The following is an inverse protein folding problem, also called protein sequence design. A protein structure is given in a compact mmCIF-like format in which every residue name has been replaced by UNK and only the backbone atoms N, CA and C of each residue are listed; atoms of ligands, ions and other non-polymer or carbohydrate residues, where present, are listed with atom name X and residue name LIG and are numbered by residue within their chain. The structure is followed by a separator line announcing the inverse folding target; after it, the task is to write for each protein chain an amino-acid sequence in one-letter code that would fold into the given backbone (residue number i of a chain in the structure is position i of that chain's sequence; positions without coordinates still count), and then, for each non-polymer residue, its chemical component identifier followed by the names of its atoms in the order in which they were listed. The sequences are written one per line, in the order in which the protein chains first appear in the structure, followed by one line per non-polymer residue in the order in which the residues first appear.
data_IF_972460024734
#
_entry.id   IF_972460024734
#
_cell.length_a   1.000
_cell.length_b   1.000
_cell.length_c   1.000
_cell.angle_alpha   90.00
_cell.angle_beta   90.00
_cell.angle_gamma   90.00
#
_symmetry.space_group_name_H-M   'P 1'
#
loop_
_entity.id
_entity.type
_entity.pdbx_description
1 polymer ?
#
# COMPACT_ATOMS: atom_id res chain seq x y z
N UNK A 1 -22.45 -0.71 -3.95
CA UNK A 1 -22.67 -1.13 -3.03
C UNK A 1 -21.04 -1.05 -2.74
N UNK A 2 -20.62 -0.95 -1.48
CA UNK A 2 -19.13 -0.96 -0.92
C UNK A 2 -18.67 -2.63 -0.40
N UNK A 3 -17.41 -2.13 -0.62
CA UNK A 3 -16.80 -3.53 0.04
C UNK A 3 -15.56 -3.29 0.90
N UNK A 4 -14.88 -3.92 1.70
CA UNK A 4 -13.82 -3.98 2.89
C UNK A 4 -12.61 -4.37 2.26
N UNK A 5 -11.84 -3.71 2.52
CA UNK A 5 -10.28 -4.36 2.03
C UNK A 5 -9.28 -4.74 3.28
N UNK A 6 -8.71 -5.45 3.32
CA UNK A 6 -7.34 -5.29 4.84
C UNK A 6 -6.40 -5.45 3.37
N UNK A 7 -4.95 -4.92 4.22
CA UNK A 7 -3.96 -5.71 3.33
C UNK A 7 -2.47 -5.12 4.17
N UNK A 8 -1.58 -5.18 3.26
CA UNK A 8 0.01 -5.14 3.74
C UNK A 8 -0.25 -3.70 2.76
N UNK A 9 0.27 -2.05 3.63
CA UNK A 9 0.52 -1.25 3.08
C UNK A 9 1.50 -0.23 3.26
N UNK A 10 2.84 -0.94 3.76
CA UNK A 10 4.25 -1.13 3.78
C UNK A 10 4.88 -2.22 4.22
N UNK A 11 5.75 -2.69 4.05
CA UNK A 11 6.79 -3.87 4.33
C UNK A 11 7.19 -3.38 5.88
N UNK A 12 7.34 -4.66 6.65
CA UNK A 12 8.18 -4.64 7.79
C UNK A 12 10.04 -4.24 6.84
N UNK A 13 10.19 -2.99 8.35
CA UNK A 13 11.48 -2.96 7.90
C UNK A 13 12.61 -3.58 8.28
N UNK A 14 14.01 -3.55 7.41
CA UNK A 14 15.29 -4.39 7.54
C UNK A 14 15.56 -4.25 9.13
N UNK A 15 16.14 -5.51 9.68
CA UNK A 15 16.26 -5.79 10.83
C UNK A 15 17.51 -4.54 11.34
N UNK A 16 18.20 -4.16 10.48
CA UNK A 16 19.44 -3.47 10.40
C UNK A 16 19.21 -1.97 10.39
N UNK A 17 17.86 -1.70 10.37
CA UNK A 17 17.46 -0.30 10.64
C UNK A 17 17.89 0.51 9.02
N UNK A 18 18.53 -0.16 8.18
CA UNK A 18 18.71 0.30 7.19
C UNK A 18 17.33 0.67 6.16
N UNK A 19 17.23 1.28 5.43
CA UNK A 19 16.15 2.12 4.58
C UNK A 19 16.69 2.01 3.01
N UNK A 20 15.81 1.34 2.22
CA UNK A 20 16.16 0.88 1.16
C UNK A 20 15.53 2.10 0.20
N UNK A 21 14.13 2.76 0.89
CA UNK A 21 14.07 4.18 0.05
C UNK A 21 14.12 5.23 1.02
N UNK A 22 14.39 6.52 0.95
CA UNK A 22 13.89 7.60 1.89
C UNK A 22 12.61 7.85 2.66
N UNK A 23 11.92 7.21 1.61
CA UNK A 23 10.30 6.84 2.19
C UNK A 23 10.38 5.71 3.41
N UNK A 24 10.58 4.92 3.00
CA UNK A 24 10.53 3.77 4.27
C UNK A 24 10.45 4.02 5.22
N UNK A 25 9.66 3.39 6.20
CA UNK A 25 9.29 3.92 7.49
C UNK A 25 10.12 2.27 8.75
N UNK A 26 10.30 2.86 9.72
CA UNK A 26 11.27 2.09 11.14
C UNK A 26 10.33 1.37 11.74
N UNK A 27 10.37 0.69 12.23
CA UNK A 27 9.53 0.12 13.40
C UNK A 27 8.52 0.83 14.17
N UNK A 28 8.89 2.29 14.33
CA UNK A 28 8.82 3.17 15.11
C UNK A 28 7.78 3.98 14.63
N UNK A 29 7.71 4.55 13.58
CA UNK A 29 7.17 4.72 12.77
C UNK A 29 5.86 4.43 12.09
N UNK A 30 6.04 2.75 12.25
CA UNK A 30 5.00 2.01 11.66
C UNK A 30 3.91 2.22 12.75
N UNK A 31 4.13 2.12 13.99
CA UNK A 31 3.40 1.75 15.33
C UNK A 31 2.91 2.85 15.72
N UNK A 32 3.77 4.09 15.39
CA UNK A 32 2.53 5.69 15.49
C UNK A 32 2.06 5.95 14.41
N UNK A 33 1.92 5.18 12.94
CA UNK A 33 0.79 5.76 11.75
C UNK A 33 -0.31 5.62 12.07
N UNK A 34 -1.04 6.72 11.91
CA UNK A 34 -2.76 6.67 12.48
C UNK A 34 -2.96 7.43 11.31
N UNK A 35 -3.82 6.16 9.84
CA UNK A 35 -4.27 6.67 8.83
C UNK A 35 -5.55 6.88 8.55
N UNK A 36 -6.23 6.78 10.03
CA UNK A 36 -7.85 6.58 10.14
C UNK A 36 -8.45 7.55 9.75
N UNK A 37 -9.25 7.34 8.59
CA UNK A 37 -9.91 8.71 8.14
C UNK A 37 -10.04 9.68 6.90
N UNK A 38 -8.65 9.10 7.41
CA UNK A 38 -7.82 9.49 5.53
C UNK A 38 -8.72 9.08 4.06
N UNK A 39 -8.49 9.50 2.87
CA UNK A 39 -9.01 9.17 1.93
C UNK A 39 -8.14 7.98 0.96
N UNK A 40 -9.05 7.17 0.83
CA UNK A 40 -8.49 6.26 -0.12
C UNK A 40 -8.35 6.74 -1.30
N UNK A 41 -7.50 6.77 -2.02
CA UNK A 41 -7.10 7.01 -3.63
C UNK A 41 -6.59 5.98 -4.26
N UNK A 42 -7.19 6.44 -5.70
CA UNK A 42 -6.74 5.19 -6.89
C UNK A 42 -5.52 6.23 -7.71
N UNK A 43 -4.52 5.57 -7.20
CA UNK A 43 -3.02 5.64 -7.85
C UNK A 43 -2.49 6.87 -7.76
N UNK A 44 -2.68 7.08 -6.02
CA UNK A 44 -2.06 8.59 -5.91
C UNK A 44 -2.71 9.91 -6.41
N UNK A 45 -3.53 9.50 -7.67
CA UNK A 45 -4.53 10.78 -7.48
C UNK A 45 -5.11 11.10 -6.31
N UNK A 46 -4.95 12.49 -6.11
CA UNK A 46 -5.68 13.42 -5.34
C UNK A 46 -7.31 13.66 -6.01
N UNK A 47 -7.25 14.01 -6.99
CA UNK A 47 -8.59 13.98 -7.37
C UNK A 47 -9.50 12.64 -7.32
N UNK A 48 -9.12 11.92 -7.35
CA UNK A 48 -9.93 10.54 -7.88
C UNK A 48 -9.81 9.55 -6.14
N UNK A 49 -10.47 10.22 -5.16
CA UNK A 49 -10.95 9.45 -4.28
C UNK A 49 -11.89 8.06 -4.17
N UNK A 50 -11.75 7.09 -4.26
CA UNK A 50 -12.22 5.75 -4.33
C UNK A 50 -12.93 4.94 -2.84
N UNK A 51 -12.94 5.81 -1.79
CA UNK A 51 -13.16 5.14 -0.44
C UNK A 51 -12.82 5.50 0.72
N UNK A 52 -11.99 5.19 1.98
CA UNK A 52 -11.92 5.30 3.06
C UNK A 52 -10.97 4.72 4.15
N UNK A 53 -9.50 4.76 4.25
CA UNK A 53 -9.43 4.24 5.52
C UNK A 53 -9.93 4.13 6.51
N UNK A 54 -10.08 3.19 7.15
CA UNK A 54 -10.72 2.73 8.52
C UNK A 54 -9.98 2.91 9.77
N UNK A 55 -8.79 1.88 9.87
CA UNK A 55 -7.80 1.62 10.51
C UNK A 55 -6.67 1.36 9.74
N UNK A 56 -5.14 1.52 10.81
CA UNK A 56 -4.10 1.43 10.37
C UNK A 56 -3.25 0.36 11.81
N UNK A 57 -2.57 -0.33 11.43
CA UNK A 57 -1.67 -0.95 12.79
C UNK A 57 -0.48 -1.68 12.19
N UNK A 58 0.62 -1.82 13.75
CA UNK A 58 1.25 -3.15 13.01
C UNK A 58 1.30 -4.15 13.07
N UNK A 59 1.00 -4.96 12.14
CA UNK A 59 1.40 -6.06 11.79
C UNK A 59 2.19 -7.05 12.83
N UNK A 60 2.25 -8.21 13.07
CA UNK A 60 3.31 -9.03 13.99
C UNK A 60 4.37 -9.37 13.43
N UNK A 61 4.60 -9.03 11.88
CA UNK A 61 5.62 -9.05 11.34
C UNK A 61 6.42 -7.64 10.72
N UNK A 62 5.94 -6.88 11.87
CA UNK A 62 6.76 -5.27 11.74
C UNK A 62 5.72 -4.81 10.51
N UNK A 63 5.24 -5.59 9.75
CA UNK A 63 4.80 -4.41 8.68
C UNK A 63 3.08 -3.44 8.67
N UNK A 64 2.92 -2.26 8.14
CA UNK A 64 1.82 -1.56 7.87
C UNK A 64 0.65 -1.84 7.60
N UNK A 65 -0.52 -2.42 8.62
CA UNK A 65 -1.53 -3.03 8.11
C UNK A 65 -2.58 -1.82 8.17
N UNK A 66 -3.31 -2.21 7.05
CA UNK A 66 -4.64 -1.52 6.88
C UNK A 66 -5.95 -2.02 6.60
N UNK A 67 -7.21 -1.27 7.40
CA UNK A 67 -8.52 -1.48 6.83
C UNK A 67 -9.16 -0.79 5.95
N UNK A 68 -9.84 -0.52 4.71
CA UNK A 68 -10.64 0.34 4.37
C UNK A 68 -11.57 0.49 3.81
N UNK A 69 -12.93 0.88 3.46
CA UNK A 69 -13.81 0.98 2.36
C UNK A 69 -13.59 1.42 1.16
N UNK A 70 -13.70 0.62 0.13
CA UNK A 70 -13.97 1.49 -1.45
C UNK A 70 -15.06 1.09 -1.52
N UNK A 71 -15.61 2.44 -1.97
CA UNK A 71 -16.94 2.85 -2.46
C UNK A 71 -17.15 3.18 -4.32
N UNK A 72 -16.44 3.54 -4.85
CA UNK A 72 -16.59 3.54 -6.64
C UNK A 72 -16.34 2.22 -7.03
N UNK A 73 -17.54 1.84 -7.65
CA UNK A 73 -18.09 0.62 -8.06
C UNK A 73 -16.94 0.67 -9.08
N UNK A 74 -16.69 1.05 -10.38
CA UNK A 74 -15.51 0.90 -11.48
C UNK A 74 -14.14 0.55 -10.20
N UNK A 75 -13.63 0.78 -9.57
CA UNK A 75 -12.78 -0.05 -8.57
C UNK A 75 -12.73 -1.14 -7.82
N UNK A 76 -14.43 -1.09 -7.15
CA UNK A 76 -14.58 -2.25 -7.02
C UNK A 76 -14.35 -3.60 -7.82
N UNK A 77 -15.06 -3.14 -9.05
CA UNK A 77 -14.77 -4.45 -9.55
C UNK A 77 -13.39 -4.58 -10.07
N UNK A 78 -12.55 -4.04 -10.30
CA UNK A 78 -11.33 -4.10 -10.48
C UNK A 78 -10.17 -4.51 -9.12
N UNK A 79 -10.95 -4.16 -8.11
CA UNK A 79 -9.89 -5.13 -6.48
C UNK A 79 -11.17 -6.74 -6.83
N UNK A 80 -11.98 -6.42 -7.16
CA UNK A 80 -12.41 -7.92 -7.21
C UNK A 80 -11.95 -9.09 -8.40
N UNK A 81 -11.43 -8.42 -9.04
CA UNK A 81 -11.00 -9.31 -10.76
C UNK A 81 -9.46 -9.45 -10.80
N UNK A 82 -8.71 -8.60 -9.32
CA UNK A 82 -7.20 -8.32 -9.39
C UNK A 82 -6.40 -7.47 -10.24
N UNK A 83 -7.45 -6.75 -10.48
CA UNK A 83 -6.10 -5.58 -11.35
C UNK A 83 -5.67 -4.42 -9.99
N UNK A 84 -6.53 -4.27 -9.57
CA UNK A 84 -6.37 -3.50 -8.67
C UNK A 84 -6.22 -3.72 -6.95
N UNK A 85 -5.03 -4.57 -6.52
CA UNK A 85 -4.69 -4.99 -5.31
C UNK A 85 -3.48 -4.23 -4.86
N UNK A 86 -2.79 -3.44 -5.53
CA UNK A 86 -1.45 -2.99 -4.66
C UNK A 86 -2.21 -2.35 -3.74
N UNK A 87 -1.20 -1.81 -2.85
CA UNK A 87 -1.48 -0.96 -1.79
C UNK A 87 -0.07 -0.34 -1.39
N UNK A 88 -0.43 1.65 -1.26
CA UNK A 88 0.54 2.17 -1.32
C UNK A 88 0.19 3.05 -0.57
N UNK A 89 1.48 3.57 0.68
CA UNK A 89 1.34 4.66 1.39
C UNK A 89 1.98 5.76 1.19
N UNK A 90 1.49 6.45 0.90
CA UNK A 90 2.12 8.12 -0.05
C UNK A 90 2.80 8.67 1.52
N UNK A 91 3.83 8.85 1.39
CA UNK A 91 4.77 9.93 2.69
C UNK A 91 4.81 11.23 2.34
N UNK A 92 4.80 12.03 2.73
CA UNK A 92 5.41 13.53 2.29
C UNK A 92 6.76 13.81 2.93
N UNK A 93 7.85 14.10 2.40
CA UNK A 93 8.71 13.97 3.21
C UNK A 93 9.65 15.67 2.90
N UNK A 94 10.20 16.26 4.24
CA UNK A 94 11.00 17.37 3.90
C UNK A 94 11.79 17.31 3.68
N UNK A 95 12.88 17.66 3.30
CA UNK A 95 14.31 17.41 2.94
C UNK A 95 15.29 18.71 2.35
N UNK A 96 16.55 18.14 3.51
CA UNK A 96 17.54 19.52 3.58
C UNK A 96 17.95 19.71 2.03
N UNK A 97 18.82 20.58 2.27
CA UNK A 97 19.44 21.00 0.67
C UNK A 97 20.64 19.74 0.52
N UNK A 98 21.00 18.88 1.19
CA UNK A 98 22.11 17.98 1.06
C UNK A 98 21.30 16.48 0.93
N UNK A 99 19.80 16.66 0.75
CA UNK A 99 18.92 15.58 0.45
C UNK A 99 18.64 14.12 1.70
N UNK A 100 19.29 14.95 2.60
CA UNK A 100 18.41 14.23 4.19
C UNK A 100 17.21 14.31 4.90
N UNK A 101 16.59 13.30 5.19
CA UNK A 101 15.21 13.66 5.56
C UNK A 101 15.25 14.26 6.68
N UNK A 102 14.27 15.48 6.78
CA UNK A 102 14.09 16.04 8.15
C UNK A 102 13.09 15.79 8.78
N UNK A 103 12.39 15.34 8.01
CA UNK A 103 10.35 14.84 8.18
C UNK A 103 9.80 14.10 7.31
N UNK A 104 9.02 13.57 7.62
CA UNK A 104 7.90 12.52 7.24
C UNK A 104 6.53 12.10 7.66
N UNK A 105 5.76 12.38 7.06
CA UNK A 105 4.22 12.24 7.29
C UNK A 105 2.90 11.55 6.31
N UNK A 106 2.77 10.48 7.33
CA UNK A 106 1.98 9.77 6.37
C UNK A 106 0.66 10.38 5.68
N UNK A 107 0.91 10.81 4.78
CA UNK A 107 -0.16 11.54 3.77
C UNK A 107 -1.67 11.29 3.77
N UNK A 108 -1.21 9.68 3.10
CA UNK A 108 -2.31 9.33 2.31
C UNK A 108 -2.31 7.54 2.03
N UNK A 109 -3.14 7.01 1.59
CA UNK A 109 -3.20 5.87 1.08
C UNK A 109 -3.82 5.54 -0.21
N UNK A 110 -3.32 4.95 -1.02
CA UNK A 110 -3.61 4.72 -2.19
C UNK A 110 -3.76 2.88 -2.59
N UNK A 111 -5.13 2.20 -3.33
CA UNK A 111 -5.27 1.63 -4.07
C UNK A 111 -4.65 1.92 -5.15
N UNK A 112 -3.70 0.34 -6.00
CA UNK A 112 -2.91 0.83 -7.04
C UNK A 112 -2.94 -0.98 -8.12
N UNK A 113 -2.82 -0.86 -9.21
CA UNK A 113 -2.50 -1.75 -9.86
C UNK A 113 -1.23 -2.64 -8.86
N UNK A 114 -0.29 -2.79 -8.98
CA UNK A 114 0.58 -2.88 -8.31
C UNK A 114 1.09 -2.09 -6.94
N UNK A 115 1.58 -2.59 -6.09
CA UNK A 115 2.07 -1.99 -4.17
C UNK A 115 3.63 -1.29 -5.04
N UNK A 116 3.85 0.09 -4.49
CA UNK A 116 4.92 0.65 -4.82
C UNK A 116 6.13 -0.53 -4.03
N UNK A 117 5.95 -1.48 -3.43
CA UNK A 117 7.00 -2.07 -2.49
C UNK A 117 6.59 -3.35 -2.73
N UNK A 118 7.56 -4.16 -2.56
CA UNK A 118 7.29 -6.04 -2.37
C UNK A 118 6.22 -6.41 -1.05
N UNK A 119 5.35 -7.09 -1.23
CA UNK A 119 4.65 -7.62 -0.21
C UNK A 119 3.66 -6.53 0.32
N UNK A 120 3.14 -5.41 -0.58
CA UNK A 120 2.24 -4.23 -0.54
C UNK A 120 1.03 -4.52 -1.13
N UNK A 121 0.02 -5.24 -0.28
CA UNK A 121 -0.95 -6.13 -1.52
C UNK A 121 -2.81 -6.18 -0.67
N UNK A 122 -3.71 -6.15 -1.02
CA UNK A 122 -4.68 -6.41 -0.85
C UNK A 122 -5.04 -7.60 -0.45
N UNK A 123 -4.92 -8.41 0.93
CA UNK A 123 -5.30 -9.65 0.91
C UNK A 123 -6.45 -10.42 1.66
N UNK A 124 -7.14 -9.29 1.60
CA UNK A 124 -8.48 -9.23 2.22
C UNK A 124 -9.55 -8.69 1.36
N UNK A 125 -10.81 -9.58 1.03
CA UNK A 125 -12.22 -8.51 0.52
C UNK A 125 -13.24 -9.12 1.47
N UNK A 126 -14.13 -7.82 1.92
CA UNK A 126 -15.59 -8.45 2.82
C UNK A 126 -15.21 -9.83 3.96
N UNK A 127 -14.13 -9.35 4.58
CA UNK A 127 -13.67 -10.96 5.33
C UNK A 127 -13.20 -12.23 4.89
N UNK A 128 -13.20 -12.16 3.28
CA UNK A 128 -12.91 -13.73 2.57
C UNK A 128 -11.00 -13.29 2.36
N UNK A 129 -10.13 -14.16 2.59
CA UNK A 129 -9.06 -13.83 1.88
C UNK A 129 -9.04 -13.85 0.80
N UNK A 130 -8.09 -13.03 0.16
CA UNK A 130 -7.78 -13.66 -1.70
C UNK A 130 -6.68 -13.80 -1.76
N UNK A 131 -6.39 -14.99 -2.21
CA UNK A 131 -4.61 -15.05 -2.89
C UNK A 131 -4.21 -13.80 -3.21
N UNK A 132 -2.88 -13.95 -3.36
CA UNK A 132 -2.13 -12.85 -4.47
C UNK A 132 -2.25 -13.42 -5.80
N UNK A 133 -3.21 -12.82 -6.26
CA UNK A 133 -2.92 -13.47 -8.19
C UNK A 133 -1.79 -12.68 -8.22
N UNK A 134 -0.76 -13.60 -8.84
CA UNK A 134 0.16 -13.09 -9.48
C UNK A 134 -0.11 -12.07 -10.26
N UNK A 135 -0.25 -10.50 -10.49
CA UNK A 135 -0.72 -9.83 -11.02
C UNK A 135 0.45 -10.29 -12.76
N UNK A 136 -0.27 -10.05 -13.72
CA UNK A 136 0.32 -10.26 -14.60
C UNK A 136 1.12 -9.47 -15.03
N UNK A 137 2.36 -9.48 -14.02
CA UNK A 137 3.57 -8.36 -14.46
C UNK A 137 4.27 -8.34 -16.03
N UNK A 138 4.28 -7.34 -16.16
CA UNK A 138 5.03 -7.14 -17.68
C UNK A 138 6.24 -8.05 -17.78
N UNK A 139 7.09 -8.55 -16.47
CA UNK A 139 7.71 -9.74 -16.31
C UNK A 139 7.52 -11.18 -17.26
N UNK A 140 6.61 -11.39 -17.90
CA UNK A 140 6.76 -12.56 -18.93
C UNK A 140 7.46 -12.48 -20.12
N UNK A 141 8.84 -11.29 -19.51
CA UNK A 141 9.97 -11.08 -20.90
C UNK A 141 11.44 -11.61 -20.17
N UNK A 142 11.04 -12.57 -18.76
CA UNK A 142 12.90 -12.97 -18.45
C UNK A 142 13.05 -14.17 -17.58
N UNK A 143 12.31 -15.09 -17.76
CA UNK A 143 12.14 -16.40 -17.82
C UNK A 143 11.40 -17.20 -19.38
N UNK A 144 12.35 -17.48 -19.92
CA UNK A 144 12.02 -18.22 -21.03
C UNK A 144 13.46 -17.90 -22.64
N UNK A 145 13.96 -17.01 -22.24
CA UNK A 145 15.63 -17.19 -23.52
C UNK A 145 16.23 -17.31 -22.57
N UNK A 146 16.95 -18.33 -22.28
CA UNK A 146 17.86 -18.91 -23.01
C UNK A 146 18.25 -20.25 -22.14
N UNK A 147 18.49 -21.25 -22.88
CA UNK A 147 18.98 -22.84 -22.91
C UNK A 147 20.02 -22.93 -22.89
#
# INVERSE_FOLDING_TARGET
MTIQIRGTAHPPPPRDGSRGNPADLSRAEIASTNISGRPLLNEHDHGERVGTCLASWQGTDGSLRIAANVDDPAVIQQVRNGQMRGLSLGTDMVMDEQGSVLYRNQAELSICEEGKRDGTWVDTIDGRPVHAIACASKDKARRGALR
#
